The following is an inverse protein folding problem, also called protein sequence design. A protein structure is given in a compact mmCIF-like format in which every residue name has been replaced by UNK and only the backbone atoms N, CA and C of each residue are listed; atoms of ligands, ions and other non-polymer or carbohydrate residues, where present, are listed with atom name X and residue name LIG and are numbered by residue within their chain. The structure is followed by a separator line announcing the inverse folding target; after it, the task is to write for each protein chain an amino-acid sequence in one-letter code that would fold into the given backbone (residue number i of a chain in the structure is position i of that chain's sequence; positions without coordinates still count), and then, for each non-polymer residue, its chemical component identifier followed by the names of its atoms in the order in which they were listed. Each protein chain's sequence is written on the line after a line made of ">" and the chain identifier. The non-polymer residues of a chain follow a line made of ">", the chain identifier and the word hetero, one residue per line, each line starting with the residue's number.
data_IF_580442497807
#
_entry.id   IF_580442497807
#
_cell.length_a   1.000
_cell.length_b   1.000
_cell.length_c   1.000
_cell.angle_alpha   90.00
_cell.angle_beta   90.00
_cell.angle_gamma   90.00
#
_symmetry.space_group_name_H-M   'P 1'
#
loop_
_entity.id
_entity.type
_entity.pdbx_description
1 polymer ?
#
# COMPACT_ATOMS: atom_id res chain seq x y z
N UNK A 1 16.33 -1.54 15.62
CA UNK A 1 15.74 -0.45 14.90
C UNK A 1 13.65 -0.68 15.34
N UNK A 2 13.17 0.54 16.03
CA UNK A 2 11.78 0.42 15.83
C UNK A 2 11.08 0.92 14.44
N UNK A 3 9.42 0.69 14.74
CA UNK A 3 8.95 1.00 13.03
C UNK A 3 9.18 2.54 13.32
N UNK A 4 8.56 2.93 12.40
CA UNK A 4 8.55 4.47 12.00
C UNK A 4 6.49 4.83 11.60
N UNK A 5 6.30 5.66 11.38
CA UNK A 5 5.05 6.04 11.25
C UNK A 5 5.47 6.73 9.62
N UNK A 6 4.59 6.26 8.52
CA UNK A 6 4.22 7.25 7.49
C UNK A 6 2.76 7.33 7.00
N UNK A 7 2.81 7.83 6.24
CA UNK A 7 1.42 8.48 5.60
C UNK A 7 1.27 8.24 4.15
N UNK A 8 0.44 7.93 3.52
CA UNK A 8 0.12 7.84 1.80
C UNK A 8 -0.77 9.01 1.71
N UNK A 9 -0.38 9.56 0.28
CA UNK A 9 -1.08 10.77 -0.32
C UNK A 9 -2.47 10.88 -0.14
N UNK A 10 -2.78 9.81 -0.61
CA UNK A 10 -4.39 9.29 -0.66
C UNK A 10 -5.06 9.92 -0.08
N UNK A 11 -4.62 10.21 0.82
CA UNK A 11 -5.65 11.12 2.14
C UNK A 11 -6.12 12.49 1.94
N UNK A 12 -5.15 12.95 0.40
CA UNK A 12 -5.47 14.55 0.19
C UNK A 12 -5.49 14.57 -1.37
N UNK A 13 -5.40 13.37 -1.86
CA UNK A 13 -4.76 13.03 -4.04
C UNK A 13 -5.88 11.73 -4.10
N UNK A 14 -5.48 11.35 -5.03
CA UNK A 14 -5.75 9.83 -5.70
C UNK A 14 -5.21 9.83 -7.13
N UNK A 15 -4.41 9.07 -7.65
CA UNK A 15 -4.03 8.40 -8.77
C UNK A 15 -5.10 8.47 -9.38
N UNK A 16 -5.75 7.21 -9.28
CA UNK A 16 -6.97 6.20 -10.00
C UNK A 16 -7.80 7.38 -10.40
N UNK A 17 -8.32 8.48 -9.63
CA UNK A 17 -9.14 9.62 -9.80
C UNK A 17 -9.26 10.72 -9.38
N UNK A 18 -7.90 11.54 -10.44
CA UNK A 18 -6.95 12.62 -10.41
C UNK A 18 -8.05 13.64 -9.87
N UNK A 19 -9.63 13.84 -9.95
CA UNK A 19 -9.98 15.16 -9.83
C UNK A 19 -10.61 14.95 -8.12
N UNK A 20 -10.38 14.26 -7.63
CA UNK A 20 -10.18 14.24 -5.57
C UNK A 20 -9.07 14.30 -5.75
N UNK A 21 -9.56 15.53 -4.61
CA UNK A 21 -7.86 16.83 -4.29
C UNK A 21 -7.27 17.43 -5.43
N UNK A 22 -8.10 17.71 -6.42
CA UNK A 22 -6.90 17.98 -7.56
C UNK A 22 -6.33 19.66 -7.41
N UNK A 23 -7.19 20.65 -6.75
CA UNK A 23 -6.44 21.74 -6.46
C UNK A 23 -5.59 21.01 -4.98
N UNK A 24 -5.30 20.58 -4.24
CA UNK A 24 -4.70 20.28 -3.42
C UNK A 24 -3.42 19.92 -3.13
N UNK A 25 -2.44 21.38 -3.09
CA UNK A 25 -1.02 21.56 -3.37
C UNK A 25 0.10 20.39 -2.36
N UNK A 26 0.77 19.78 -3.50
CA UNK A 26 2.01 18.94 -2.74
C UNK A 26 2.33 19.53 -1.35
N UNK A 27 2.64 20.76 -0.90
CA UNK A 27 3.02 21.45 0.23
C UNK A 27 2.02 21.44 1.25
N UNK A 28 1.07 21.50 0.79
CA UNK A 28 -0.42 21.30 1.85
C UNK A 28 -0.27 19.88 2.71
N UNK A 29 -0.16 18.70 1.54
CA UNK A 29 -0.18 17.45 2.13
C UNK A 29 1.02 17.38 3.08
N UNK A 30 2.13 17.98 2.87
CA UNK A 30 3.30 17.05 3.32
C UNK A 30 3.47 17.77 4.32
N UNK A 31 3.09 19.47 4.94
CA UNK A 31 2.71 20.38 5.92
C UNK A 31 1.99 19.83 7.26
N UNK A 32 0.50 19.37 6.33
CA UNK A 32 -0.72 18.31 7.30
C UNK A 32 -0.20 17.28 7.40
N UNK A 33 0.56 16.31 6.87
CA UNK A 33 1.04 15.05 7.49
C UNK A 33 2.37 15.09 8.84
N UNK A 34 3.10 16.14 8.30
CA UNK A 34 4.40 16.36 9.43
C UNK A 34 3.10 16.84 10.54
N UNK A 35 2.46 17.85 10.45
CA UNK A 35 1.84 18.61 11.62
C UNK A 35 1.00 17.35 12.30
N UNK A 36 0.43 16.59 11.56
CA UNK A 36 -0.25 15.42 12.33
C UNK A 36 0.49 14.28 12.99
N UNK A 37 2.07 14.21 12.36
CA UNK A 37 3.23 14.10 13.55
C UNK A 37 3.85 12.63 12.82
N UNK A 38 3.34 11.94 10.86
CA UNK A 38 4.17 11.39 10.41
C UNK A 38 5.78 12.17 10.43
N UNK A 39 6.77 10.68 10.44
CA UNK A 39 7.73 10.77 9.78
C UNK A 39 8.25 10.88 8.11
N UNK A 40 7.17 10.49 7.78
CA UNK A 40 7.69 10.50 6.27
C UNK A 40 6.17 9.82 5.23
N UNK A 41 6.61 9.68 3.92
CA UNK A 41 5.74 10.04 3.40
C UNK A 41 5.68 8.84 1.84
N UNK A 42 4.64 8.10 1.26
CA UNK A 42 4.58 7.40 0.29
C UNK A 42 5.00 8.19 -0.80
N UNK A 43 4.95 7.90 -1.87
CA UNK A 43 4.75 8.27 -3.48
C UNK A 43 3.90 9.27 -4.05
N UNK A 44 3.23 10.13 -4.02
CA UNK A 44 1.51 10.38 -4.88
C UNK A 44 2.01 10.75 -6.34
N UNK A 45 0.72 11.38 -6.97
CA UNK A 45 0.68 11.59 -8.34
C UNK A 45 0.92 13.34 -8.39
N UNK A 46 1.21 13.52 -7.34
CA UNK A 46 1.73 14.95 -7.43
C UNK A 46 3.34 15.18 -6.92
N UNK A 47 4.28 14.12 -6.58
CA UNK A 47 5.39 14.69 -6.07
C UNK A 47 6.31 14.38 -7.11
N UNK A 48 7.34 15.28 -7.27
CA UNK A 48 8.25 15.42 -8.28
C UNK A 48 9.09 14.10 -8.57
N UNK A 49 9.02 13.57 -9.89
CA UNK A 49 9.93 11.98 -9.84
C UNK A 49 11.40 12.36 -10.38
N UNK A 50 12.39 13.36 -9.70
CA UNK A 50 13.50 13.24 -9.87
C UNK A 50 14.00 13.65 -8.89
N UNK A 51 15.17 12.97 -8.10
CA UNK A 51 15.26 13.24 -6.26
C UNK A 51 16.27 14.36 -6.32
N UNK A 52 16.83 15.20 -7.44
CA UNK A 52 17.23 16.07 -6.91
C UNK A 52 16.33 17.55 -7.00
N UNK A 53 15.12 17.04 -7.03
CA UNK A 53 13.24 18.34 -6.93
C UNK A 53 13.16 17.85 -5.71
N UNK A 54 13.04 16.35 -5.72
CA UNK A 54 11.86 16.11 -4.45
C UNK A 54 13.29 16.03 -2.82
N UNK A 55 13.79 15.44 -3.26
CA UNK A 55 14.43 15.59 -1.80
C UNK A 55 14.62 16.96 -0.86
N UNK A 56 15.18 18.08 -1.63
CA UNK A 56 14.82 18.97 -0.86
C UNK A 56 13.48 19.78 -0.61
N UNK A 57 12.75 19.29 -1.21
CA UNK A 57 11.38 19.57 -0.78
C UNK A 57 10.93 18.72 1.19
N UNK A 58 11.19 17.41 0.68
CA UNK A 58 11.14 16.32 1.75
C UNK A 58 11.73 16.79 3.26
N UNK A 59 13.22 16.97 2.44
CA UNK A 59 14.02 18.11 3.88
C UNK A 59 13.68 19.06 4.37
N UNK A 60 12.70 20.16 3.89
CA UNK A 60 12.47 21.45 4.33
C UNK A 60 11.15 20.96 5.13
N UNK A 61 10.19 19.98 4.91
CA UNK A 61 9.50 19.57 5.90
C UNK A 61 9.96 18.44 6.97
N UNK A 62 10.91 17.94 6.70
CA UNK A 62 11.66 16.57 8.02
C UNK A 62 11.15 15.44 7.60
N UNK A 63 10.79 15.44 6.21
CA UNK A 63 10.20 13.88 5.70
C UNK A 63 10.98 13.14 4.67
N UNK A 64 10.99 12.05 5.49
CA UNK A 64 11.63 11.09 4.80
C UNK A 64 10.28 10.14 3.56
N UNK A 65 10.93 9.92 2.25
CA UNK A 65 10.36 8.88 1.52
C UNK A 65 10.55 7.54 1.89
N UNK A 66 9.33 7.25 2.17
CA UNK A 66 8.78 5.81 2.65
C UNK A 66 8.67 4.86 1.67
N UNK A 67 8.37 5.15 0.67
CA UNK A 67 8.10 3.44 -0.63
C UNK A 67 7.65 4.53 -1.97
N UNK A 68 7.05 3.54 -3.38
CA UNK A 68 6.23 4.21 -4.00
C UNK A 68 6.01 2.96 -4.77
N UNK A 69 5.00 3.52 -5.23
CA UNK A 69 4.06 2.20 -6.00
C UNK A 69 4.50 2.39 -7.45
N UNK A 70 4.87 0.62 -7.64
CA UNK A 70 5.33 0.35 -8.90
C UNK A 70 4.21 -0.28 -9.82
N UNK A 71 3.24 0.01 -10.46
CA UNK A 71 2.55 -1.44 -11.74
C UNK A 71 3.68 -2.13 -12.61
N UNK A 72 3.97 -3.60 -12.00
CA UNK A 72 4.51 -4.41 -12.27
C UNK A 72 3.40 -5.37 -13.65
N UNK A 73 4.11 -5.61 -14.72
CA UNK A 73 3.62 -6.32 -15.99
C UNK A 73 4.24 -7.11 -16.17
N UNK A 74 4.21 -8.39 -15.11
CA UNK A 74 5.74 -9.80 -15.27
C UNK A 74 4.73 -10.49 -16.03
N UNK A 75 3.26 -10.77 -15.90
CA UNK A 75 2.57 -11.61 -16.62
C UNK A 75 2.65 -11.26 -17.92
N UNK A 76 3.12 -10.11 -19.12
CA UNK A 76 3.20 -9.85 -20.45
C UNK A 76 4.49 -9.27 -20.72
N UNK A 77 5.52 -8.68 -19.92
CA UNK A 77 7.11 -8.82 -20.14
C UNK A 77 7.80 -9.80 -19.60
N UNK A 78 9.19 -9.95 -20.33
CA UNK A 78 10.13 -10.69 -19.43
C UNK A 78 10.55 -10.01 -18.56
N UNK A 79 11.48 -10.51 -17.64
CA UNK A 79 12.21 -10.40 -16.50
C UNK A 79 12.97 -8.86 -17.18
N UNK A 80 13.61 -9.19 -18.02
CA UNK A 80 14.45 -8.11 -18.56
C UNK A 80 13.77 -6.48 -18.73
N UNK A 81 12.74 -6.88 -19.58
CA UNK A 81 11.95 -5.61 -20.00
C UNK A 81 11.31 -4.83 -18.81
N UNK A 82 11.30 -5.43 -17.83
CA UNK A 82 10.46 -5.34 -16.11
C UNK A 82 11.86 -4.42 -15.35
N UNK A 83 12.92 -5.06 -15.70
CA UNK A 83 14.12 -4.86 -15.36
C UNK A 83 13.97 -3.20 -15.78
N UNK A 84 14.58 -3.03 -17.46
CA UNK A 84 14.59 -1.70 -18.12
C UNK A 84 12.93 -0.48 -17.84
N UNK A 85 11.88 -1.42 -17.34
CA UNK A 85 10.86 -0.28 -16.90
C UNK A 85 11.12 -0.10 -15.39
N UNK A 86 11.58 -0.51 -14.84
CA UNK A 86 11.63 0.15 -13.74
C UNK A 86 12.75 1.25 -12.93
N UNK A 87 13.99 1.57 -13.81
CA UNK A 87 14.99 1.75 -13.87
C UNK A 87 14.78 2.96 -12.78
N UNK A 88 13.97 3.90 -13.86
CA UNK A 88 13.47 5.36 -13.18
C UNK A 88 13.10 5.68 -11.59
N UNK A 89 12.64 4.81 -11.53
CA UNK A 89 11.82 4.69 -10.03
C UNK A 89 12.64 4.45 -9.49
N UNK A 90 13.27 2.96 -9.28
CA UNK A 90 14.22 2.18 -8.46
C UNK A 90 15.13 3.52 -8.14
N UNK A 91 15.62 3.97 -9.28
CA UNK A 91 16.55 5.16 -8.91
C UNK A 91 16.47 6.56 -7.68
N UNK A 92 14.57 6.67 -8.03
CA UNK A 92 14.29 7.86 -7.20
C UNK A 92 14.20 7.35 -5.87
N UNK A 93 13.76 5.92 -5.71
CA UNK A 93 13.47 5.31 -4.35
C UNK A 93 15.17 5.50 -3.40
N UNK A 94 16.16 5.07 -4.55
CA UNK A 94 17.38 4.16 -3.97
C UNK A 94 17.75 6.19 -3.46
N UNK A 95 18.01 6.95 -4.20
CA UNK A 95 18.55 8.53 -4.29
C UNK A 95 17.51 8.90 -3.10
N UNK A 96 16.47 8.66 -2.56
CA UNK A 96 16.05 9.36 -1.37
C UNK A 96 16.08 8.48 -0.17
N UNK A 97 17.00 7.47 -0.30
CA UNK A 97 16.66 6.66 0.87
C UNK A 97 15.66 5.20 1.40
N UNK A 98 14.83 5.75 0.45
CA UNK A 98 13.47 4.59 0.68
C UNK A 98 14.01 3.05 0.20
N UNK A 99 14.15 2.12 1.10
CA UNK A 99 14.50 0.93 0.59
C UNK A 99 13.54 -0.32 0.36
N UNK A 100 12.07 0.36 0.77
CA UNK A 100 11.11 -0.61 -0.29
C UNK A 100 10.21 0.02 -1.16
N UNK A 101 10.24 -0.82 -2.23
CA UNK A 101 8.92 -0.33 -3.60
C UNK A 101 7.76 -1.28 -3.40
N UNK A 102 6.62 -0.52 -3.21
CA UNK A 102 5.38 -1.29 -3.66
C UNK A 102 5.01 -1.67 -4.93
N UNK A 103 5.15 -2.84 -5.00
CA UNK A 103 4.58 -3.49 -6.39
C UNK A 103 3.28 -3.93 -6.65
N UNK A 104 2.74 -4.03 -7.32
CA UNK A 104 1.39 -4.97 -7.79
C UNK A 104 1.64 -4.68 -9.70
N UNK A 105 1.25 -6.31 -9.34
CA UNK A 105 0.65 -6.91 -11.10
C UNK A 105 -0.26 -6.25 -11.54
N UNK A 106 -0.35 -5.50 -12.31
CA UNK A 106 -1.51 -4.68 -13.13
C UNK A 106 -2.15 -5.21 -14.29
N UNK A 107 -1.67 -6.42 -14.82
CA UNK A 107 -1.70 -7.02 -16.21
C UNK A 107 -3.73 -7.17 -15.91
N UNK A 108 -4.32 -6.48 -16.73
CA UNK A 108 -5.81 -6.58 -16.87
C UNK A 108 -6.56 -5.89 -15.75
N UNK A 109 -5.37 -5.33 -14.89
CA UNK A 109 -6.78 -4.73 -13.66
C UNK A 109 -7.63 -3.93 -13.83
N UNK A 110 -8.55 -3.65 -12.84
CA UNK A 110 -10.00 -3.27 -12.95
C UNK A 110 -10.45 -1.86 -12.06
N UNK A 111 -9.36 -1.88 -10.83
CA UNK A 111 -9.27 -1.01 -9.86
C UNK A 111 -9.62 0.42 -10.20
N UNK A 112 -8.79 1.22 -11.41
CA UNK A 112 -8.65 2.08 -11.93
C UNK A 112 -10.40 2.40 -12.73
N UNK A 113 -10.68 1.28 -13.08
CA UNK A 113 -12.04 1.53 -13.89
C UNK A 113 -13.49 1.72 -13.18
N UNK A 114 -13.74 3.01 -13.43
CA UNK A 114 -14.87 3.52 -11.98
C UNK A 114 -16.10 2.59 -12.70
N UNK A 115 -16.57 2.07 -14.17
CA UNK A 115 -17.75 1.63 -14.32
C UNK A 115 -18.07 -0.01 -13.98
N UNK A 116 -16.68 -0.58 -13.97
CA UNK A 116 -16.15 -1.34 -13.56
C UNK A 116 -16.76 -2.31 -12.54
N UNK A 117 -17.84 -2.88 -12.03
CA UNK A 117 -18.26 -3.80 -10.56
C UNK A 117 -16.54 -4.25 -9.60
N UNK A 118 -16.41 -4.57 -8.72
CA UNK A 118 -15.30 -4.66 -8.20
C UNK A 118 -15.17 -6.19 -8.39
N UNK A 119 -16.44 -6.66 -8.32
CA UNK A 119 -16.45 -8.54 -8.14
C UNK A 119 -16.14 -9.32 -9.39
N UNK A 120 -15.80 -7.91 -10.75
CA UNK A 120 -15.47 -8.29 -11.67
C UNK A 120 -14.16 -8.63 -12.36
N UNK A 121 -13.34 -8.69 -10.91
CA UNK A 121 -11.72 -8.56 -11.26
C UNK A 121 -11.71 -10.01 -12.15
N UNK A 122 -10.37 -9.63 -12.88
CA UNK A 122 -9.44 -11.06 -13.54
C UNK A 122 -8.75 -11.77 -12.46
N UNK A 123 -8.55 -13.18 -13.09
CA UNK A 123 -8.36 -13.68 -11.77
C UNK A 123 -7.12 -14.48 -12.44
N UNK A 124 -5.82 -15.05 -11.30
CA UNK A 124 -5.11 -15.52 -12.22
C UNK A 124 -4.63 -16.49 -12.84
N UNK A 125 -4.17 -16.88 -13.65
CA UNK A 125 -3.84 -18.08 -14.57
C UNK A 125 -3.33 -19.22 -14.21
N UNK A 126 -4.36 -20.39 -13.41
CA UNK A 126 -3.68 -21.05 -12.52
C UNK A 126 -2.61 -21.84 -13.17
N UNK A 127 -2.33 -22.39 -14.28
CA UNK A 127 -1.20 -22.76 -14.99
C UNK A 127 0.12 -22.00 -14.89
N UNK A 128 0.07 -20.64 -14.48
CA UNK A 128 0.90 -19.54 -14.65
C UNK A 128 1.89 -19.12 -13.69
N UNK A 129 1.51 -19.90 -12.27
CA UNK A 129 1.89 -19.63 -11.28
C UNK A 129 3.65 -20.15 -10.93
N UNK A 130 3.72 -20.92 -11.15
CA UNK A 130 5.64 -21.20 -11.44
C UNK A 130 6.35 -20.17 -12.21
N UNK A 131 5.62 -20.01 -13.37
CA UNK A 131 6.67 -19.47 -14.43
C UNK A 131 6.52 -17.64 -13.94
N UNK A 132 5.59 -17.34 -13.44
CA UNK A 132 5.00 -15.93 -12.51
C UNK A 132 5.93 -15.66 -11.29
N UNK A 133 6.17 -16.64 -10.27
CA UNK A 133 6.89 -16.77 -9.08
C UNK A 133 8.04 -17.29 -9.62
N UNK A 134 9.12 -17.82 -10.77
CA UNK A 134 9.84 -17.50 -10.64
C UNK A 134 10.36 -15.90 -11.14
N UNK A 135 9.72 -15.09 -12.20
CA UNK A 135 10.15 -14.28 -13.01
C UNK A 135 10.10 -12.92 -11.76
N UNK A 136 8.77 -13.09 -10.93
CA UNK A 136 8.92 -11.77 -9.87
C UNK A 136 10.08 -12.70 -9.15
N UNK A 137 10.19 -13.20 -8.78
CA UNK A 137 11.68 -13.92 -7.60
C UNK A 137 12.48 -13.04 -8.10
N UNK A 138 13.45 -13.82 -9.38
CA UNK A 138 14.39 -12.82 -10.03
C UNK A 138 14.02 -11.50 -10.31
N UNK A 139 13.12 -11.09 -10.60
CA UNK A 139 13.24 -9.44 -10.65
C UNK A 139 13.10 -8.42 -8.90
N UNK A 140 12.94 -9.18 -7.96
CA UNK A 140 13.13 -9.13 -6.64
C UNK A 140 14.32 -9.23 -5.92
N UNK A 141 15.05 -10.59 -6.64
CA UNK A 141 16.55 -10.46 -6.45
C UNK A 141 17.24 -9.38 -7.27
N UNK A 142 16.89 -8.64 -8.40
CA UNK A 142 17.35 -7.63 -9.10
C UNK A 142 17.33 -6.47 -8.44
N UNK A 143 15.97 -6.35 -7.84
CA UNK A 143 15.68 -4.45 -7.13
C UNK A 143 16.66 -4.74 -5.61
N UNK A 144 16.41 -5.81 -4.94
CA UNK A 144 17.47 -6.03 -3.81
C UNK A 144 18.66 -6.00 -3.88
N UNK A 145 19.53 -6.61 -5.03
CA UNK A 145 20.84 -6.42 -5.76
C UNK A 145 20.72 -4.16 -5.37
N UNK A 146 19.94 -4.37 -5.75
CA UNK A 146 20.26 -1.99 -6.01
C UNK A 146 19.85 -1.61 -4.71
N UNK A 147 19.55 -2.15 -3.84
CA UNK A 147 19.43 -2.09 -2.24
C UNK A 147 17.57 -1.54 -2.21
N UNK A 148 16.83 -1.74 -2.74
CA UNK A 148 15.40 -1.84 -2.90
C UNK A 148 14.63 -3.00 -3.17
N UNK A 149 14.34 -3.74 -1.52
CA UNK A 149 13.40 -5.09 -1.51
C UNK A 149 11.95 -4.32 -2.11
N UNK A 150 11.09 -5.60 -2.83
CA UNK A 150 9.69 -5.32 -3.54
C UNK A 150 8.80 -5.86 -1.94
N UNK A 151 7.84 -4.77 -1.59
CA UNK A 151 6.76 -5.52 -0.89
C UNK A 151 5.75 -5.95 -2.09
N UNK A 152 5.18 -6.68 -2.51
CA UNK A 152 4.15 -7.25 -3.16
C UNK A 152 2.85 -7.08 -2.78
N UNK A 153 2.21 -5.65 -3.33
CA UNK A 153 1.11 -5.32 -2.38
C UNK A 153 -0.42 -6.13 -3.31
N UNK A 154 -1.31 -6.95 -2.56
CA UNK A 154 -2.16 -7.67 -3.11
C UNK A 154 -3.58 -6.38 -3.01
N UNK A 155 -4.32 -6.47 -3.87
CA UNK A 155 -5.18 -5.26 -4.17
C UNK A 155 -6.40 -5.83 -4.80
N UNK A 156 -7.36 -4.97 -4.70
CA UNK A 156 -8.97 -5.16 -4.75
C UNK A 156 -8.98 -4.44 -6.38
N UNK A 157 -9.42 -5.57 -7.45
CA UNK A 157 -9.79 -5.05 -9.08
C UNK A 157 -8.90 -5.35 -9.39
N UNK A 158 -7.83 -6.27 -8.72
CA UNK A 158 -5.96 -7.13 -9.28
C UNK A 158 -6.50 -8.62 -9.55
N UNK A 159 -5.88 -9.11 -9.98
CA UNK A 159 -4.93 -10.57 -10.01
C UNK A 159 -5.21 -11.14 -8.33
N UNK A 160 -4.39 -10.72 -7.91
CA UNK A 160 -3.85 -10.86 -6.57
C UNK A 160 -4.59 -10.41 -5.51
N UNK A 161 -5.86 -10.68 -5.19
CA UNK A 161 -6.61 -10.35 -3.93
C UNK A 161 -7.28 -10.80 -2.68
N UNK A 162 -7.57 -12.56 -3.05
CA UNK A 162 -8.28 -13.13 -1.82
C UNK A 162 -7.02 -13.62 -1.28
N UNK A 163 -7.31 -14.31 -0.16
CA UNK A 163 -6.48 -15.16 0.67
C UNK A 163 -5.46 -15.95 0.09
N UNK A 164 -6.69 -17.39 -0.82
CA UNK A 164 -6.06 -17.86 -1.58
C UNK A 164 -5.19 -17.66 -2.56
N UNK A 165 -5.25 -16.31 -3.50
CA UNK A 165 -4.11 -15.75 -4.60
C UNK A 165 -2.92 -15.17 -3.62
N UNK A 166 -3.03 -14.76 -2.35
CA UNK A 166 -1.80 -14.33 -1.40
C UNK A 166 -0.80 -15.58 -1.40
N UNK A 167 -1.89 -16.73 -0.84
CA UNK A 167 -1.10 -18.07 -0.42
C UNK A 167 -0.18 -18.62 -1.45
N UNK A 168 -1.11 -18.38 -2.61
CA UNK A 168 -0.34 -18.95 -3.78
C UNK A 168 0.74 -18.22 -4.53
N UNK A 169 0.63 -16.97 -4.45
CA UNK A 169 1.69 -16.12 -4.47
C UNK A 169 3.11 -16.47 -3.39
N UNK A 170 3.13 -16.34 -2.57
CA UNK A 170 3.97 -16.10 -1.41
C UNK A 170 4.64 -17.88 -1.51
N UNK A 171 3.85 -19.31 -2.46
CA UNK A 171 4.60 -20.39 -2.13
C UNK A 171 5.33 -20.32 -3.65
N UNK A 172 4.59 -19.80 -4.65
CA UNK A 172 5.75 -19.82 -5.68
C UNK A 172 6.83 -18.71 -6.05
N UNK A 173 6.56 -18.21 -4.78
CA UNK A 173 8.10 -16.91 -5.08
C UNK A 173 9.29 -17.14 -3.93
N UNK A 174 10.50 -17.18 -4.16
CA UNK A 174 11.33 -16.84 -2.95
C UNK A 174 11.62 -16.09 -2.02
N UNK A 175 12.10 -16.17 -0.95
CA UNK A 175 12.08 -15.21 0.10
C UNK A 175 12.36 -13.69 -0.55
N UNK A 176 13.24 -13.41 -1.70
CA UNK A 176 12.92 -12.01 -2.02
C UNK A 176 11.98 -11.24 -1.98
N UNK A 177 11.03 -11.82 -2.56
CA UNK A 177 9.67 -11.53 -2.76
C UNK A 177 8.83 -10.83 -1.11
N UNK A 178 9.17 -10.22 -0.94
CA UNK A 178 8.56 -9.62 0.65
C UNK A 178 6.64 -9.62 0.40
N UNK A 179 6.05 -9.30 1.00
CA UNK A 179 4.43 -9.08 1.34
C UNK A 179 4.31 -7.72 1.88
N UNK A 180 3.89 -7.22 1.66
CA UNK A 180 3.06 -5.74 1.81
C UNK A 180 1.44 -6.30 2.62
N UNK A 181 1.46 -6.02 4.00
CA UNK A 181 0.38 -6.55 4.27
C UNK A 181 -0.64 -4.65 4.53
N UNK A 182 -1.48 -5.08 3.81
CA UNK A 182 -2.82 -3.99 3.72
C UNK A 182 -3.89 -4.86 4.31
N UNK A 183 -4.39 -4.23 5.27
CA UNK A 183 -5.52 -4.34 6.14
C UNK A 183 -6.77 -3.80 5.92
N UNK A 184 -6.73 -2.87 4.96
CA UNK A 184 -8.14 -2.35 4.10
C UNK A 184 -8.28 -3.47 3.40
N UNK A 185 -7.50 -3.87 2.17
CA UNK A 185 -7.98 -4.15 1.31
C UNK A 185 -8.11 -6.11 1.70
N UNK A 186 -7.22 -6.73 2.41
CA UNK A 186 -7.87 -7.70 2.74
C UNK A 186 -9.31 -7.98 3.76
N UNK A 187 -9.77 -6.81 4.30
CA UNK A 187 -10.98 -7.01 5.00
C UNK A 187 -12.01 -6.18 4.37
N UNK A 188 -12.08 -5.54 2.99
CA UNK A 188 -12.31 -5.26 1.60
C UNK A 188 -13.18 -6.54 1.03
N UNK A 189 -12.16 -7.29 0.77
CA UNK A 189 -11.95 -9.26 0.16
C UNK A 189 -12.71 -9.63 0.60
N UNK A 190 -13.05 -9.62 2.47
CA UNK A 190 -13.60 -10.64 3.45
C UNK A 190 -12.33 -11.19 4.06
N UNK A 191 -10.95 -10.94 3.85
CA UNK A 191 -9.73 -11.95 4.46
C UNK A 191 -9.69 -11.24 5.95
N UNK A 192 -9.45 -11.95 7.44
CA UNK A 192 -9.09 -11.48 8.31
C UNK A 192 -7.50 -11.37 8.38
N UNK A 193 -7.10 -10.19 8.25
CA UNK A 193 -5.53 -9.40 8.50
C UNK A 193 -4.93 -10.32 9.30
N UNK A 194 -5.42 -10.82 10.66
CA UNK A 194 -4.54 -11.13 11.43
C UNK A 194 -4.32 -12.81 10.98
N UNK A 195 -5.27 -13.64 10.67
CA UNK A 195 -4.95 -14.29 9.56
C UNK A 195 -3.56 -14.72 9.07
N UNK A 196 -3.92 -13.78 7.60
CA UNK A 196 -2.69 -13.28 6.87
C UNK A 196 -1.48 -13.16 7.52
N UNK A 197 -1.30 -12.04 8.69
CA UNK A 197 -0.19 -11.66 9.53
C UNK A 197 0.65 -12.53 10.32
N UNK A 198 -0.15 -13.91 10.84
CA UNK A 198 0.00 -14.57 11.45
C UNK A 198 0.87 -16.17 10.36
N UNK A 199 0.22 -16.33 9.34
CA UNK A 199 0.92 -17.00 8.56
C UNK A 199 1.68 -16.74 7.73
N UNK A 200 2.19 -15.21 7.52
CA UNK A 200 2.79 -15.13 6.12
C UNK A 200 4.22 -13.71 6.81
N UNK A 201 4.21 -13.75 8.26
CA UNK A 201 4.80 -12.68 9.27
C UNK A 201 5.77 -12.44 8.83
N UNK A 202 6.78 -13.61 8.58
CA UNK A 202 8.30 -13.47 8.02
C UNK A 202 8.44 -12.94 6.57
N UNK A 203 7.32 -12.86 5.78
CA UNK A 203 7.37 -12.49 4.93
C UNK A 203 7.31 -10.97 4.37
N UNK A 204 6.07 -10.52 5.68
CA UNK A 204 6.24 -8.53 5.58
C UNK A 204 7.32 -8.04 6.07
N UNK A 205 7.54 -7.16 4.66
CA UNK A 205 8.67 -5.96 4.91
C UNK A 205 7.65 -4.51 5.08
N UNK A 206 6.56 -4.33 4.76
CA UNK A 206 5.63 -3.28 4.61
C UNK A 206 4.24 -3.50 5.00
N UNK A 207 3.92 -2.29 5.75
CA UNK A 207 2.51 -2.80 6.72
C UNK A 207 1.44 -1.23 5.60
N UNK A 208 0.05 -1.25 5.10
CA UNK A 208 -0.40 -0.43 5.12
C UNK A 208 -1.67 -0.55 6.19
N UNK A 209 -1.93 0.67 6.88
CA UNK A 209 -2.51 0.65 8.38
C UNK A 209 -4.13 1.25 7.34
N UNK A 210 -4.49 0.69 7.00
CA UNK A 210 -6.09 1.06 6.24
C UNK A 210 -6.95 0.45 6.86
N UNK A 211 -8.40 0.73 7.56
CA UNK A 211 -9.35 0.86 8.02
C UNK A 211 -10.28 0.77 7.54
N UNK A 212 -11.66 0.12 7.82
CA UNK A 212 -12.57 -0.38 6.98
C UNK A 212 -13.82 -0.13 7.55
N UNK A 213 -14.94 0.92 7.19
CA UNK A 213 -16.21 1.24 7.68
C UNK A 213 -17.51 -0.15 7.29
N UNK A 214 -17.79 -1.18 7.82
CA UNK A 214 -17.94 -2.49 7.59
C UNK A 214 -19.91 -2.47 6.89
N UNK A 215 -20.48 -1.25 8.11
CA UNK A 215 -21.75 -0.47 7.07
C UNK A 215 -21.61 -0.52 5.66
N UNK A 216 -20.87 0.53 5.66
CA UNK A 216 -20.44 1.26 4.12
C UNK A 216 -19.88 0.05 2.65
N UNK A 217 -18.90 -1.09 3.94
CA UNK A 217 -18.91 -2.21 2.51
C UNK A 217 -20.03 -2.76 2.58
N UNK A 218 -20.70 -3.58 3.50
CA UNK A 218 -22.21 -4.03 3.62
C UNK A 218 -22.68 -3.55 2.19
N UNK A 219 -22.81 -2.17 2.21
CA UNK A 219 -23.70 -1.45 0.56
C UNK A 219 -22.83 -1.79 -0.12
N UNK A 220 -22.04 -1.47 -0.41
CA UNK A 220 -21.09 -1.80 -1.36
C UNK A 220 -20.96 -2.83 -2.43
N UNK A 221 -21.05 -4.00 -1.42
CA UNK A 221 -21.00 -5.43 -1.73
C UNK A 221 -22.52 -5.40 -2.15
N UNK A 222 -23.64 -5.21 -1.61
CA UNK A 222 -25.05 -5.09 -2.05
C UNK A 222 -25.10 -4.82 -3.78
N UNK A 223 -24.74 -3.24 -3.72
CA UNK A 223 -24.95 -2.89 -4.67
C UNK A 223 -23.96 -2.92 -6.13
N UNK A 224 -22.99 -3.67 -5.77
CA UNK A 224 -21.98 -4.32 -6.67
C UNK A 224 -21.18 -3.08 -7.04
N UNK A 225 -20.23 -2.09 -6.23
CA UNK A 225 -20.11 -1.08 -6.84
C UNK A 225 -18.59 -1.24 -7.64
N UNK A 226 -18.12 -0.28 -8.35
CA UNK A 226 -16.50 -0.32 -8.60
C UNK A 226 -15.74 0.20 -7.31
N UNK A 227 -14.10 -0.04 -7.51
CA UNK A 227 -13.39 -0.04 -6.64
C UNK A 227 -13.51 1.66 -6.07
N UNK A 228 -13.50 2.28 -7.04
CA UNK A 228 -13.41 3.62 -6.98
C UNK A 228 -14.74 4.41 -6.54
N UNK A 229 -16.03 3.79 -6.55
CA UNK A 229 -17.28 4.16 -6.28
C UNK A 229 -17.23 3.97 -4.83
N UNK A 230 -17.04 2.79 -4.82
CA UNK A 230 -16.32 2.22 -2.78
C UNK A 230 -15.72 3.22 -2.38
N UNK A 231 -14.73 3.65 -2.73
CA UNK A 231 -13.74 4.97 -1.98
C UNK A 231 -14.53 6.16 -1.90
N UNK A 232 -15.37 6.64 -2.98
CA UNK A 232 -16.24 7.49 -3.14
C UNK A 232 -17.35 7.48 -2.14
N UNK A 233 -17.63 6.42 -1.75
CA UNK A 233 -18.83 6.28 -0.62
C UNK A 233 -17.91 6.35 0.39
N UNK A 234 -17.10 5.89 0.95
CA UNK A 234 -16.12 6.03 1.74
C UNK A 234 -15.82 4.87 2.70
N UNK A 235 -16.25 3.85 2.02
CA UNK A 235 -15.24 2.13 2.54
C UNK A 235 -14.34 2.28 3.49
N UNK A 236 -13.32 3.03 2.59
CA UNK A 236 -12.08 3.05 3.14
C UNK A 236 -11.76 4.19 4.39
N UNK A 237 -11.10 4.20 5.83
CA UNK A 237 -10.96 5.02 6.73
C UNK A 237 -9.51 4.73 7.47
N UNK A 238 -8.83 5.76 8.56
CA UNK A 238 -7.77 5.59 8.97
C UNK A 238 -8.29 4.20 10.07
N UNK A 239 -6.74 4.49 10.71
CA UNK A 239 -6.86 3.01 11.78
C UNK A 239 -7.54 3.65 12.67
N UNK A 240 -8.62 2.50 13.10
CA UNK A 240 -9.33 2.75 15.17
C UNK A 240 -10.32 3.69 14.11
N UNK A 241 -11.00 3.91 13.00
CA UNK A 241 -11.86 4.76 12.98
C UNK A 241 -13.26 3.35 12.01
N UNK A 242 -12.44 2.29 11.69
CA UNK A 242 -13.25 0.99 11.06
C UNK A 242 -13.66 -0.02 12.24
N UNK A 243 -13.11 -1.53 11.57
CA UNK A 243 -13.36 -2.96 12.15
C UNK A 243 -12.28 -3.49 12.15
N UNK A 244 -10.79 -3.00 11.80
CA UNK A 244 -9.49 -3.67 12.01
C UNK A 244 -9.30 -3.83 13.21
N UNK A 245 -9.20 -5.21 14.15
CA UNK A 245 -8.11 -5.46 15.24
C UNK A 245 -6.78 -5.25 15.18
N UNK A 246 -6.61 -4.23 15.29
CA UNK A 246 -4.92 -3.71 14.95
C UNK A 246 -4.17 -4.22 16.07
N UNK A 247 -4.80 -4.42 17.77
CA UNK A 247 -3.94 -5.09 18.40
C UNK A 247 -3.37 -6.25 18.07
N UNK A 248 -4.39 -7.29 17.73
CA UNK A 248 -4.23 -8.48 17.14
C UNK A 248 -2.88 -8.36 16.26
N UNK A 249 -3.02 -7.79 15.06
CA UNK A 249 -2.43 -8.02 13.67
C UNK A 249 -0.96 -7.33 14.17
N UNK A 250 -0.91 -6.09 14.94
CA UNK A 250 0.38 -5.62 15.76
C UNK A 250 0.49 -6.80 16.61
N UNK A 251 0.59 -7.93 17.44
CA UNK A 251 0.69 -8.52 18.04
C UNK A 251 2.08 -9.75 17.00
N UNK A 252 0.75 -10.07 15.87
CA UNK A 252 1.78 -10.75 14.89
C UNK A 252 3.05 -10.29 14.20
N UNK A 253 3.09 -8.87 13.73
CA UNK A 253 4.39 -8.29 14.08
C UNK A 253 5.21 -8.19 14.48
N UNK A 254 4.98 -7.92 16.37
CA UNK A 254 5.94 -7.81 17.54
C UNK A 254 6.69 -9.43 17.53
N UNK A 255 5.76 -10.26 17.35
CA UNK A 255 5.78 -11.52 17.05
C UNK A 255 7.11 -11.93 16.42
N UNK A 256 7.48 -11.56 14.95
CA UNK A 256 8.54 -11.53 14.59
C UNK A 256 9.50 -10.65 14.26
N UNK A 257 9.72 -9.76 15.42
CA UNK A 257 10.15 -8.58 15.87
C UNK A 257 10.18 -7.40 14.40
N UNK A 258 9.41 -7.34 13.61
CA UNK A 258 9.17 -6.79 12.24
C UNK A 258 9.35 -5.09 12.31
N UNK A 259 10.48 -4.71 11.16
CA UNK A 259 10.93 -3.22 11.25
C UNK A 259 10.48 -2.89 10.57
N UNK A 260 10.40 -1.39 10.60
CA UNK A 260 10.08 -0.79 8.97
C UNK A 260 9.13 0.08 9.39
N UNK A 261 8.17 0.45 8.34
CA UNK A 261 6.89 1.19 8.52
C UNK A 261 5.52 0.61 7.98
N UNK A 262 5.04 1.46 9.36
CA UNK A 262 3.58 1.31 9.73
C UNK A 262 3.11 2.60 8.97
N UNK A 263 2.22 2.28 7.63
CA UNK A 263 2.02 3.46 7.07
C UNK A 263 0.38 3.35 6.89
N UNK A 264 -0.19 4.79 7.05
CA UNK A 264 -1.28 5.22 7.19
C UNK A 264 -1.90 5.32 5.99
N UNK A 265 -2.51 4.46 5.16
CA UNK A 265 -3.17 4.86 3.81
C UNK A 265 -4.78 4.82 4.12
N UNK A 266 -5.80 5.79 3.47
CA UNK A 266 -6.96 6.13 3.64
C UNK A 266 -6.93 6.64 2.38
N UNK A 267 -7.95 5.79 1.77
CA UNK A 267 -8.53 6.30 0.03
C UNK A 267 -9.84 7.24 0.08
N UNK A 268 -9.53 7.94 0.18
CA UNK A 268 -10.98 8.86 1.11
C UNK A 268 -11.46 10.55 -0.01
N UNK A 269 -12.18 10.64 -0.18
CA UNK A 269 -12.83 11.91 -0.61
C UNK A 269 -12.42 13.19 0.36
N UNK A 270 -11.32 13.46 0.21
CA UNK A 270 -11.10 14.95 0.85
C UNK A 270 -11.64 16.38 0.92
N UNK A 271 -13.02 16.27 0.31
CA UNK A 271 -13.90 17.26 0.25
C UNK A 271 -15.09 16.63 1.16
N UNK A 272 -15.01 14.92 1.93
CA UNK A 272 -16.02 14.93 2.62
C UNK A 272 -15.13 14.18 4.29
N UNK A 273 -13.70 13.84 3.94
CA UNK A 273 -12.82 13.46 5.24
C UNK A 273 -11.63 14.29 5.11
N UNK A 274 -12.02 15.55 5.96
CA UNK A 274 -11.46 16.68 6.24
C UNK A 274 -9.65 15.91 6.40
N UNK A 275 -8.70 16.18 5.22
CA UNK A 275 -7.46 15.58 5.11
C UNK A 275 -6.81 15.40 6.50
N UNK A 276 -6.49 16.41 7.09
CA UNK A 276 -5.68 16.47 8.02
C UNK A 276 -5.99 16.38 9.97
N UNK A 277 -7.88 16.41 9.58
CA UNK A 277 -8.45 15.73 10.64
C UNK A 277 -8.31 14.11 10.71
N UNK A 278 -8.37 13.67 9.72
CA UNK A 278 -8.58 11.96 9.20
C UNK A 278 -6.72 11.58 9.53
N UNK A 279 -5.98 12.49 9.14
CA UNK A 279 -4.41 12.29 9.42
C UNK A 279 -4.18 12.17 10.90
N UNK A 280 -4.31 13.29 11.67
CA UNK A 280 -4.47 13.46 13.20
C UNK A 280 -5.02 12.04 13.79
N UNK A 281 -6.51 11.84 13.45
CA UNK A 281 -6.93 10.90 14.01
C UNK A 281 -6.61 9.47 13.76
N UNK A 282 -5.47 9.02 12.25
CA UNK A 282 -5.23 8.12 12.04
C UNK A 282 -3.60 7.71 13.00
N UNK A 283 -3.14 8.73 13.38
CA UNK A 283 -1.64 9.45 13.79
C UNK A 283 -1.73 8.76 15.00
N UNK A 284 -2.57 9.27 15.81
CA UNK A 284 -2.90 8.97 17.22
C UNK A 284 -3.42 7.76 17.30
N UNK A 285 -4.34 7.44 16.92
CA UNK A 285 -4.53 5.90 16.35
C UNK A 285 -3.23 4.69 16.66
N UNK A 286 -2.93 5.03 15.30
CA UNK A 286 -1.95 4.06 14.83
C UNK A 286 -0.65 4.43 15.93
N UNK A 287 -0.33 5.10 16.37
CA UNK A 287 0.78 5.40 17.61
C UNK A 287 0.45 4.54 18.72
N UNK A 288 -0.76 4.75 19.03
CA UNK A 288 -1.31 4.32 20.29
C UNK A 288 -1.12 2.70 20.04
N UNK A 289 -1.56 2.14 19.35
CA UNK A 289 -1.83 1.07 19.34
C UNK A 289 -0.48 0.22 18.93
N UNK A 290 0.80 1.10 18.14
CA UNK A 290 1.95 0.72 17.78
C UNK A 290 2.90 0.20 19.51
N UNK A 291 2.51 1.45 19.85
CA UNK A 291 3.41 1.31 21.33
C UNK A 291 2.56 0.79 22.19
N UNK A 292 1.24 0.20 22.32
CA UNK A 292 0.72 -0.82 23.31
C UNK A 292 1.32 -2.28 22.77
N UNK A 293 1.47 -2.65 21.83
CA UNK A 293 2.32 -3.62 21.34
C UNK A 293 4.31 -3.37 21.38
N UNK A 294 4.65 -2.53 21.93
CA UNK A 294 6.19 -2.63 22.09
C UNK A 294 6.24 -2.58 20.53
N UNK A 295 5.95 -1.89 19.77
CA UNK A 295 6.56 -1.79 18.28
C UNK A 295 7.43 -0.39 17.88
N UNK A 296 6.96 0.59 18.70
CA UNK A 296 7.83 2.01 18.80
C UNK A 296 8.89 1.76 20.02
#
# INVERSE_FOLDING_TARGET
>A
MTVQLGINPLTWTNADLPSLGAETPLETCLSEGKLAGFEGFELGNKFPRQASVLGPILARHQLKLVSGWYSGELLTRSVEEEIAAVQDHLTLLRELGANVMVFCEVTDCIHGKQQVPVNQRPHFPAERWAEYGAKLTEFARYTQSQGVQIAYHHHMGTMIETEQDIDMLMQHTGEEVGLLLDTGHLTFAGVDPVAVAARWAKRINHVHCKDVRPAVLAEVKNKKMSFLNAVLAGVYTVPGDGCVDYPAVFRELKRVNYQGWLVVEAEQDPAIAHPLTYARLGYNNLHRFAEDAGLL
#
